data_IF_104328751854
#
_entry.id   IF_104328751854
#
_cell.length_a   1.000
_cell.length_b   1.000
_cell.length_c   1.000
_cell.angle_alpha   90.00
_cell.angle_beta   90.00
_cell.angle_gamma   90.00
#
_symmetry.space_group_name_H-M   'P 1'
#
loop_
_entity.id
_entity.type
_entity.pdbx_description
1 polymer ?
#
# COMPACT_ATOMS: atom_id res chain seq x y z
N UNK A 1 -0.40 46.40 -5.87
CA UNK A 1 0.80 45.93 -6.61
C UNK A 1 1.56 46.67 -7.47
N UNK A 2 2.96 47.38 -6.47
CA UNK A 2 3.39 48.50 -7.11
C UNK A 2 4.69 47.91 -8.18
N UNK A 3 4.98 46.68 -7.66
CA UNK A 3 6.22 45.77 -8.13
C UNK A 3 6.24 45.04 -9.07
N UNK A 4 4.77 45.29 -9.73
CA UNK A 4 5.17 44.50 -11.22
C UNK A 4 4.91 45.97 -12.75
N UNK A 5 4.23 46.89 -11.66
CA UNK A 5 3.99 48.58 -12.81
C UNK A 5 5.85 48.71 -13.43
N UNK A 6 6.76 48.26 -13.02
CA UNK A 6 7.97 48.58 -13.54
C UNK A 6 8.55 47.17 -14.03
N UNK A 7 7.79 46.28 -14.57
CA UNK A 7 7.85 45.13 -14.96
C UNK A 7 7.39 45.37 -16.66
N UNK A 8 6.32 46.29 -16.30
CA UNK A 8 5.09 45.93 -17.88
C UNK A 8 5.77 47.59 -18.42
N UNK A 9 6.46 48.28 -17.69
CA UNK A 9 7.29 49.29 -18.49
C UNK A 9 8.19 49.07 -19.24
N UNK A 10 8.94 47.79 -18.74
CA UNK A 10 10.64 47.03 -19.33
C UNK A 10 10.38 45.64 -20.60
N UNK A 11 10.59 45.81 -21.46
CA UNK A 11 10.62 44.32 -22.11
C UNK A 11 11.99 43.90 -21.72
N UNK A 12 12.17 43.67 -20.57
CA UNK A 12 13.31 42.98 -19.41
C UNK A 12 12.88 41.17 -19.66
N UNK A 13 13.23 39.87 -19.78
CA UNK A 13 13.03 38.82 -19.79
C UNK A 13 12.75 38.78 -18.11
N UNK A 14 11.65 37.99 -18.21
CA UNK A 14 10.64 37.46 -16.35
C UNK A 14 12.08 37.43 -15.36
N UNK A 15 12.87 36.14 -16.11
CA UNK A 15 14.03 35.32 -15.33
C UNK A 15 15.00 36.43 -14.75
N UNK A 16 15.63 38.23 -15.47
CA UNK A 16 16.30 39.04 -14.60
C UNK A 16 15.46 39.91 -14.12
N UNK A 17 14.10 39.90 -14.42
CA UNK A 17 13.40 40.85 -13.57
C UNK A 17 13.19 40.14 -11.63
N UNK A 18 13.28 38.79 -11.53
CA UNK A 18 12.24 38.00 -11.00
C UNK A 18 13.40 38.60 -9.58
N UNK A 19 14.49 38.68 -9.48
CA UNK A 19 15.00 38.67 -8.41
C UNK A 19 14.75 40.13 -7.50
N UNK A 20 14.95 40.73 -8.22
CA UNK A 20 13.63 42.34 -8.07
C UNK A 20 12.42 42.34 -7.39
N UNK A 21 11.82 41.73 -8.51
CA UNK A 21 10.42 41.30 -7.61
C UNK A 21 10.33 40.68 -6.28
N UNK A 22 11.13 40.03 -6.33
CA UNK A 22 11.70 38.91 -4.63
C UNK A 22 12.02 39.88 -3.60
N UNK A 23 12.69 40.43 -4.06
CA UNK A 23 13.18 41.70 -3.23
C UNK A 23 12.66 43.05 -2.49
N UNK A 24 11.38 42.81 -3.27
CA UNK A 24 10.33 44.27 -3.08
C UNK A 24 8.81 43.55 -2.54
N UNK A 25 8.84 42.22 -2.15
CA UNK A 25 7.72 41.70 -1.29
C UNK A 25 7.94 41.50 -0.08
N UNK A 26 6.61 42.37 0.38
CA UNK A 26 6.54 42.65 2.01
C UNK A 26 5.68 41.89 2.13
N UNK A 27 5.58 40.74 3.16
CA UNK A 27 5.08 39.54 3.03
C UNK A 27 4.48 39.72 4.51
N UNK A 28 4.74 40.55 5.34
CA UNK A 28 3.73 41.35 6.38
C UNK A 28 2.78 42.17 6.16
N UNK A 29 2.95 43.32 4.45
CA UNK A 29 1.69 43.71 4.06
C UNK A 29 1.02 42.77 3.66
N UNK A 30 1.12 41.59 2.21
CA UNK A 30 0.65 40.47 2.03
C UNK A 30 -0.24 40.02 2.96
N UNK A 31 0.29 39.15 3.96
CA UNK A 31 -0.48 38.54 5.30
C UNK A 31 -1.65 39.62 5.03
N UNK A 32 -1.88 40.73 6.19
CA UNK A 32 -2.63 41.36 6.44
C UNK A 32 -3.37 41.78 5.04
N UNK A 33 -3.18 41.60 3.90
CA UNK A 33 -4.12 41.92 2.63
C UNK A 33 -5.32 41.12 2.91
N UNK A 34 -4.59 39.42 2.60
CA UNK A 34 -4.70 38.28 2.77
C UNK A 34 -5.73 38.05 4.12
N UNK A 35 -5.61 38.52 4.95
CA UNK A 35 -6.71 38.10 6.12
C UNK A 35 -7.88 38.81 6.15
N UNK A 36 -7.87 40.04 5.09
CA UNK A 36 -8.89 40.64 4.80
C UNK A 36 -9.99 39.96 3.70
N UNK A 37 -9.22 38.81 2.94
CA UNK A 37 -10.04 38.48 1.44
C UNK A 37 -11.17 37.55 2.20
N UNK A 38 -12.49 37.79 2.00
CA UNK A 38 -13.29 36.98 2.10
C UNK A 38 -13.63 36.27 0.90
N UNK A 39 -13.13 34.46 1.00
CA UNK A 39 -13.55 33.74 0.05
C UNK A 39 -15.31 33.88 0.00
N UNK A 40 -15.54 33.56 -1.76
CA UNK A 40 -16.95 33.58 -1.65
C UNK A 40 -17.57 31.65 -0.44
N UNK A 41 -18.47 31.38 0.01
CA UNK A 41 -18.82 30.33 0.41
C UNK A 41 -18.93 29.08 -0.70
N UNK A 42 -18.59 27.94 -0.24
CA UNK A 42 -18.42 26.72 -0.87
C UNK A 42 -20.12 26.76 -1.12
N UNK A 43 -20.73 26.82 -2.24
CA UNK A 43 -21.78 26.46 -2.18
C UNK A 43 -21.42 24.72 -3.28
N UNK A 44 -22.45 23.99 -2.96
CA UNK A 44 -22.45 22.70 -3.50
C UNK A 44 -22.36 22.37 -4.83
N UNK A 45 -22.98 23.84 -5.68
CA UNK A 45 -22.84 23.93 -7.09
C UNK A 45 -21.16 24.52 -7.83
N UNK A 46 -20.47 25.25 -6.35
CA UNK A 46 -19.21 25.63 -6.71
C UNK A 46 -18.15 24.55 -6.92
N UNK A 47 -18.56 23.83 -5.50
CA UNK A 47 -17.92 22.50 -5.59
C UNK A 47 -17.80 21.39 -6.07
N UNK A 48 -18.97 21.33 -6.97
CA UNK A 48 -18.75 20.51 -7.84
C UNK A 48 -18.70 20.98 -9.49
N UNK A 49 -18.45 22.23 -9.38
CA UNK A 49 -18.02 22.96 -10.66
C UNK A 49 -16.22 23.20 -10.94
N UNK A 50 -15.95 23.12 -9.71
CA UNK A 50 -14.31 23.76 -9.08
C UNK A 50 -14.01 21.94 -9.01
N UNK A 51 -14.46 20.90 -8.60
CA UNK A 51 -13.98 19.25 -9.12
C UNK A 51 -14.19 18.93 -10.53
N UNK A 52 -15.45 19.50 -11.41
CA UNK A 52 -15.44 18.89 -12.83
C UNK A 52 -13.99 19.86 -13.44
N UNK A 53 -13.23 20.52 -12.52
CA UNK A 53 -12.32 21.35 -13.93
C UNK A 53 -10.68 20.89 -12.88
N UNK A 54 -11.25 20.48 -11.68
CA UNK A 54 -9.41 19.83 -11.45
C UNK A 54 -9.44 18.38 -12.05
N UNK A 55 -10.00 17.95 -13.43
CA UNK A 55 -10.01 16.22 -13.20
C UNK A 55 -8.71 16.15 -12.45
N UNK A 56 -9.09 14.95 -11.63
CA UNK A 56 -8.46 14.34 -11.35
C UNK A 56 -7.05 13.24 -11.95
N UNK A 57 -5.99 13.68 -11.87
CA UNK A 57 -5.46 12.61 -12.49
C UNK A 57 -5.80 11.42 -12.91
N UNK A 58 -5.86 10.70 -14.39
CA UNK A 58 -6.72 9.42 -14.69
C UNK A 58 -6.45 8.77 -13.41
N UNK A 59 -7.26 7.73 -12.91
CA UNK A 59 -6.12 6.59 -11.91
C UNK A 59 -5.58 6.30 -12.57
N UNK A 60 -4.65 5.83 -11.98
CA UNK A 60 -2.83 5.54 -12.53
C UNK A 60 -3.08 3.90 -12.94
N UNK A 61 -2.80 4.06 -14.37
CA UNK A 61 -3.21 2.50 -14.76
C UNK A 61 -2.36 1.75 -14.02
N UNK A 62 -3.13 0.53 -13.65
CA UNK A 62 -2.57 -0.58 -12.70
C UNK A 62 -1.16 -0.75 -12.91
N UNK A 63 -0.26 -0.74 -12.09
CA UNK A 63 1.24 -1.04 -12.42
C UNK A 63 1.16 -2.49 -12.72
N UNK A 64 2.10 -2.81 -13.82
CA UNK A 64 2.42 -4.45 -14.58
C UNK A 64 2.44 -5.11 -12.98
N UNK A 65 2.67 -5.32 -12.24
CA UNK A 65 2.71 -5.93 -10.58
C UNK A 65 1.55 -6.20 -10.28
N UNK A 66 0.57 -5.34 -10.42
CA UNK A 66 -1.00 -5.30 -9.50
C UNK A 66 -1.53 -5.80 -10.56
N UNK A 67 -1.68 -6.14 -11.96
CA UNK A 67 -2.39 -6.82 -12.65
C UNK A 67 -2.09 -8.15 -12.89
N UNK A 68 -0.37 -8.13 -12.62
CA UNK A 68 -0.29 -9.86 -12.42
C UNK A 68 -0.83 -10.48 -11.15
N UNK A 69 -0.69 -9.60 -10.02
CA UNK A 69 -1.49 -10.17 -9.20
C UNK A 69 -2.77 -10.30 -9.14
N UNK A 70 -3.45 -9.13 -9.52
CA UNK A 70 -4.60 -9.65 -9.41
C UNK A 70 -5.22 -10.83 -10.66
N UNK A 71 -4.47 -10.96 -11.79
CA UNK A 71 -4.93 -12.14 -12.56
C UNK A 71 -4.32 -13.53 -11.74
N UNK A 72 -3.23 -13.37 -11.08
CA UNK A 72 -2.87 -14.65 -10.38
C UNK A 72 -3.84 -14.95 -8.96
N UNK A 73 -4.40 -14.01 -8.51
CA UNK A 73 -5.07 -14.00 -7.40
C UNK A 73 -6.19 -14.62 -7.94
N UNK A 74 -6.97 -13.75 -8.75
CA UNK A 74 -8.41 -14.48 -9.88
C UNK A 74 -7.93 -16.30 -9.74
N UNK A 75 -7.46 -16.72 -10.31
CA UNK A 75 -6.53 -17.99 -10.65
C UNK A 75 -6.35 -19.18 -9.44
N UNK A 76 -5.83 -18.27 -8.21
CA UNK A 76 -5.61 -18.83 -6.91
C UNK A 76 -7.26 -18.95 -6.29
N UNK A 77 -8.34 -18.01 -6.48
CA UNK A 77 -9.72 -17.86 -5.74
C UNK A 77 -10.26 -19.02 -6.53
N UNK A 78 -10.07 -19.08 -8.13
CA UNK A 78 -10.94 -20.00 -8.54
C UNK A 78 -9.97 -21.82 -8.42
N UNK A 79 -9.10 -21.69 -7.59
CA UNK A 79 -8.31 -23.32 -7.50
C UNK A 79 -7.65 -23.88 -9.02
N UNK A 80 -7.38 -22.54 -9.85
CA UNK A 80 -6.08 -23.08 -10.64
C UNK A 80 -4.80 -23.60 -10.35
N UNK A 81 -4.94 -25.14 -10.67
CA UNK A 81 -3.00 -25.32 -10.54
C UNK A 81 -2.36 -24.36 -11.67
N UNK A 82 -2.93 -23.43 -12.27
CA UNK A 82 -1.85 -22.34 -13.22
C UNK A 82 -1.61 -21.17 -12.20
N UNK A 83 -2.36 -20.97 -11.33
CA UNK A 83 -1.86 -20.02 -10.42
C UNK A 83 -0.40 -20.31 -9.57
N UNK A 84 -0.21 -21.23 -9.55
CA UNK A 84 1.50 -21.49 -9.12
C UNK A 84 2.38 -20.67 -10.30
N UNK A 85 2.02 -21.36 -11.37
CA UNK A 85 3.25 -20.69 -11.75
C UNK A 85 3.12 -19.23 -12.22
N UNK A 86 1.77 -18.70 -12.42
CA UNK A 86 1.53 -17.17 -12.49
C UNK A 86 2.34 -16.42 -11.27
N UNK A 87 2.23 -16.71 -10.18
CA UNK A 87 3.08 -16.27 -8.86
C UNK A 87 4.73 -16.57 -9.15
N UNK A 88 5.31 -17.72 -9.46
CA UNK A 88 6.22 -18.04 -9.23
C UNK A 88 6.93 -17.00 -10.73
N UNK A 89 6.05 -16.30 -12.02
CA UNK A 89 6.30 -15.54 -12.63
C UNK A 89 6.24 -14.34 -12.20
N UNK A 90 5.74 -13.88 -11.75
CA UNK A 90 5.76 -12.59 -10.47
C UNK A 90 7.10 -12.94 -9.91
N UNK A 91 6.90 -13.59 -8.99
CA UNK A 91 8.17 -13.81 -8.24
C UNK A 91 9.82 -13.43 -8.73
N UNK A 92 10.20 -13.89 -9.92
CA UNK A 92 11.05 -13.97 -10.93
C UNK A 92 11.17 -12.37 -11.57
N UNK A 93 10.11 -12.05 -11.91
CA UNK A 93 10.32 -10.61 -12.35
C UNK A 93 10.46 -9.67 -11.03
N UNK A 94 9.73 -9.61 -10.08
CA UNK A 94 9.25 -8.36 -8.92
C UNK A 94 9.61 -9.87 -7.77
N UNK A 95 11.23 -10.00 -7.14
CA UNK A 95 11.54 -11.07 -6.21
C UNK A 95 11.10 -10.11 -4.47
N UNK A 96 10.73 -9.00 -4.47
CA UNK A 96 10.83 -8.15 -3.52
C UNK A 96 9.47 -8.22 -2.98
N UNK A 97 8.46 -8.52 -3.93
CA UNK A 97 6.68 -8.89 -3.10
C UNK A 97 6.35 -9.79 -2.65
N UNK A 98 6.25 -9.42 -1.84
CA UNK A 98 5.38 -10.56 -0.04
C UNK A 98 4.29 -10.76 -0.97
N UNK A 99 3.02 -9.91 -1.24
CA UNK A 99 1.88 -10.16 -1.87
C UNK A 99 2.12 -11.38 -2.62
N UNK A 100 3.57 -11.43 -4.21
CA UNK A 100 3.46 -12.50 -4.40
C UNK A 100 4.14 -13.60 -4.02
N UNK A 101 4.62 -13.80 -2.98
CA UNK A 101 5.13 -14.96 -1.94
C UNK A 101 4.32 -15.88 -1.07
N UNK A 102 3.51 -14.68 -0.82
CA UNK A 102 2.32 -15.05 0.14
C UNK A 102 1.27 -15.74 -0.43
N UNK A 103 1.01 -15.39 -2.21
CA UNK A 103 -0.22 -15.67 -3.03
C UNK A 103 0.44 -17.53 -3.24
N UNK A 104 1.53 -17.62 -3.81
CA UNK A 104 2.55 -18.70 -4.44
C UNK A 104 2.08 -19.56 -3.11
N UNK A 105 2.35 -19.50 -1.92
CA UNK A 105 2.36 -20.21 -0.64
C UNK A 105 1.12 -21.19 -0.49
N UNK A 106 0.10 -19.64 -0.48
CA UNK A 106 -1.43 -20.23 -1.01
C UNK A 106 -2.02 -21.59 -1.88
N UNK A 107 -1.36 -20.72 -3.12
CA UNK A 107 -1.64 -22.17 -4.27
C UNK A 107 -1.01 -23.07 -3.90
N UNK A 108 0.36 -23.77 -3.49
CA UNK A 108 1.24 -24.62 -2.74
C UNK A 108 0.09 -25.27 -1.87
N UNK A 109 -0.14 -24.60 -0.91
CA UNK A 109 -1.28 -25.24 0.54
C UNK A 109 -2.39 -25.99 -0.32
N UNK A 110 -3.13 -25.10 -1.52
CA UNK A 110 -4.09 -25.99 -2.29
C UNK A 110 -3.60 -27.25 -2.91
N UNK A 111 -2.38 -27.14 -3.71
CA UNK A 111 -1.66 -28.13 -3.96
C UNK A 111 -1.26 -29.37 -3.48
N UNK A 112 -1.13 -29.27 -1.86
CA UNK A 112 -0.62 -30.47 -1.56
C UNK A 112 0.91 -30.36 -0.86
N UNK A 113 1.31 -29.13 -1.82
CA UNK A 113 2.88 -28.87 -1.61
C UNK A 113 3.13 -28.15 -0.06
N UNK A 114 3.41 -28.73 1.03
CA UNK A 114 3.13 -28.05 2.37
C UNK A 114 4.39 -27.39 2.73
N UNK A 115 5.42 -28.21 2.27
CA UNK A 115 6.75 -28.04 2.58
C UNK A 115 7.35 -26.81 1.74
N UNK A 116 7.07 -26.27 0.53
CA UNK A 116 7.42 -25.37 -0.35
C UNK A 116 6.81 -24.28 0.64
N UNK A 117 5.43 -24.23 0.67
CA UNK A 117 4.46 -23.13 0.91
C UNK A 117 4.98 -22.74 2.34
N UNK A 118 5.71 -24.08 3.25
CA UNK A 118 6.07 -23.77 4.94
C UNK A 118 7.32 -22.29 4.60
N UNK A 119 8.22 -23.02 3.64
CA UNK A 119 9.12 -22.21 3.47
C UNK A 119 9.18 -20.48 2.56
N UNK A 120 8.00 -20.53 2.14
CA UNK A 120 7.70 -19.52 1.05
C UNK A 120 7.34 -18.31 2.65
N UNK A 121 6.02 -18.42 3.51
CA UNK A 121 5.78 -17.99 4.43
C UNK A 121 6.72 -17.38 5.39
N UNK A 122 7.65 -18.25 5.79
CA UNK A 122 8.90 -18.39 6.51
C UNK A 122 9.39 -16.96 6.00
N UNK A 123 9.80 -17.23 4.67
CA UNK A 123 10.51 -16.01 3.79
C UNK A 123 9.41 -14.86 3.73
N UNK A 124 8.07 -14.80 3.82
CA UNK A 124 7.27 -13.59 4.15
C UNK A 124 7.24 -12.93 5.19
N UNK A 125 7.07 -14.02 6.09
CA UNK A 125 7.71 -13.14 7.66
C UNK A 125 8.78 -12.58 8.01
N UNK A 126 10.06 -13.60 7.51
CA UNK A 126 11.24 -12.14 7.66
C UNK A 126 11.21 -11.24 6.86
N UNK A 127 10.68 -11.14 5.68
CA UNK A 127 10.52 -9.74 5.28
C UNK A 127 9.86 -8.51 5.15
N UNK A 128 8.72 -9.27 6.16
CA UNK A 128 7.95 -8.54 6.71
C UNK A 128 8.05 -7.96 8.06
N UNK A 129 8.81 -8.30 8.97
CA UNK A 129 9.07 -8.65 10.28
C UNK A 129 10.24 -7.75 10.70
N UNK A 130 11.45 -7.67 9.12
CA UNK A 130 12.71 -7.26 9.44
C UNK A 130 12.57 -5.41 9.79
N UNK A 131 13.16 -5.21 10.73
CA UNK A 131 13.20 -3.74 11.15
C UNK A 131 13.88 -2.74 9.96
N UNK A 132 13.00 -2.00 10.10
CA UNK A 132 12.94 -1.11 8.44
C UNK A 132 12.42 -1.29 7.27
N UNK A 133 11.31 -2.13 7.28
CA UNK A 133 10.08 -2.69 6.87
C UNK A 133 9.35 -1.46 5.97
N UNK A 134 9.59 -0.67 4.93
CA UNK A 134 9.14 1.01 5.29
C UNK A 134 7.84 0.58 5.47
N UNK A 135 7.11 1.73 5.86
CA UNK A 135 5.02 2.02 6.27
C UNK A 135 4.38 1.35 5.26
N UNK A 136 4.61 0.61 4.46
CA UNK A 136 3.92 -0.52 3.65
C UNK A 136 4.54 -1.85 4.25
N UNK A 137 4.60 -2.48 5.12
CA UNK A 137 4.30 -3.36 5.68
C UNK A 137 3.32 -3.85 5.85
N UNK A 138 2.70 -4.78 4.57
CA UNK A 138 0.87 -5.06 4.87
C UNK A 138 0.91 -5.94 6.04
N UNK A 139 -0.39 -5.52 7.36
CA UNK A 139 -0.05 -6.64 8.30
C UNK A 139 -1.08 -7.18 8.07
N UNK A 140 -2.19 -7.55 6.89
CA UNK A 140 -2.91 -8.56 6.76
C UNK A 140 -2.03 -9.66 6.17
N UNK A 141 -1.09 -9.25 4.93
CA UNK A 141 -0.27 -10.43 4.51
C UNK A 141 0.61 -11.18 5.68
N UNK A 142 0.84 -10.23 6.68
CA UNK A 142 2.22 -10.91 7.41
C UNK A 142 0.72 -11.39 9.15
N UNK A 143 0.27 -10.98 9.03
CA UNK A 143 -0.96 -11.65 9.83
C UNK A 143 -1.70 -13.12 9.57
N UNK A 144 -2.10 -12.94 7.98
CA UNK A 144 -2.39 -14.70 7.50
C UNK A 144 -1.04 -15.12 7.69
N UNK A 145 -0.17 -14.79 7.12
CA UNK A 145 1.49 -15.44 6.75
C UNK A 145 1.64 -16.11 8.32
N UNK A 146 1.54 -15.82 9.55
CA UNK A 146 1.52 -16.65 10.50
C UNK A 146 0.14 -17.54 11.03
N UNK A 147 -0.65 -17.30 10.32
CA UNK A 147 -1.92 -18.19 10.62
C UNK A 147 -1.76 -19.60 9.76
N UNK A 148 -1.63 -19.11 8.52
CA UNK A 148 -1.62 -20.46 7.19
C UNK A 148 -0.09 -21.22 7.94
N UNK A 149 1.06 -20.58 8.37
CA UNK A 149 2.12 -21.20 9.17
C UNK A 149 1.17 -22.22 10.48
N UNK A 150 0.65 -21.42 11.23
CA UNK A 150 0.36 -22.19 12.18
C UNK A 150 -0.81 -23.83 11.53
N UNK A 151 -1.80 -23.44 10.74
CA UNK A 151 -2.51 -24.25 10.40
C UNK A 151 -1.55 -25.77 9.63
N UNK A 152 -1.15 -25.06 9.15
CA UNK A 152 0.40 -26.34 8.39
C UNK A 152 1.08 -27.24 9.41
N UNK A 153 1.19 -26.36 10.69
CA UNK A 153 2.17 -26.87 12.02
C UNK A 153 0.72 -28.33 12.89
N UNK A 154 -0.47 -27.40 13.08
CA UNK A 154 -1.68 -28.12 13.11
C UNK A 154 -1.74 -29.99 12.19
N UNK A 155 -1.98 -29.44 11.27
CA UNK A 155 -1.81 -30.55 10.20
C UNK A 155 -0.52 -31.73 10.45
N UNK A 156 0.54 -31.28 10.85
CA UNK A 156 1.98 -32.09 11.01
C UNK A 156 1.88 -32.38 12.45
N UNK A 157 0.74 -32.07 13.01
CA UNK A 157 0.91 -32.48 14.95
C UNK A 157 1.54 -31.59 15.53
N UNK A 158 2.26 -30.55 15.05
CA UNK A 158 3.45 -29.66 15.84
C UNK A 158 2.77 -28.51 16.16
N UNK A 159 1.76 -28.89 17.37
CA UNK A 159 0.79 -27.97 18.01
C UNK A 159 2.02 -26.49 19.20
N UNK A 160 3.27 -26.85 19.49
CA UNK A 160 3.74 -26.62 20.51
C UNK A 160 4.95 -25.42 19.42
N UNK A 161 4.37 -25.91 17.78
CA UNK A 161 5.02 -24.80 16.69
C UNK A 161 3.73 -24.13 16.33
N UNK A 162 2.36 -24.63 16.50
CA UNK A 162 1.41 -24.21 15.75
C UNK A 162 0.49 -22.78 16.88
N UNK A 163 0.75 -23.19 18.02
CA UNK A 163 0.71 -21.95 19.11
C UNK A 163 0.97 -20.79 19.07
N UNK A 164 2.62 -20.46 18.66
CA UNK A 164 3.14 -19.05 19.11
C UNK A 164 2.57 -18.64 17.81
N UNK A 165 2.77 -19.58 17.06
CA UNK A 165 2.15 -18.63 15.54
C UNK A 165 1.24 -17.92 15.22
N UNK A 166 -0.23 -18.57 15.84
CA UNK A 166 -1.36 -18.24 16.46
C UNK A 166 -1.46 -17.03 16.90
N UNK A 167 -0.29 -16.61 18.00
CA UNK A 167 -0.10 -15.73 18.57
C UNK A 167 0.58 -14.43 18.22
N UNK A 168 1.05 -15.04 17.02
CA UNK A 168 2.43 -13.60 16.59
C UNK A 168 0.84 -13.30 15.51
N UNK A 169 -0.07 -13.67 15.22
CA UNK A 169 -0.53 -13.28 13.71
C UNK A 169 -1.61 -12.04 14.33
N UNK A 170 -2.01 -12.42 16.25
CA UNK A 170 -3.06 -11.65 17.06
C UNK A 170 -2.34 -10.22 17.28
N UNK A 171 -0.85 -10.71 17.27
CA UNK A 171 0.51 -9.09 18.01
C UNK A 171 0.75 -8.11 16.94
N UNK A 172 0.84 -8.78 15.51
CA UNK A 172 0.45 -8.23 14.96
C UNK A 172 0.25 -7.04 14.28
N UNK A 173 0.67 -5.38 14.54
CA UNK A 173 0.02 -4.28 14.67
C UNK A 173 -0.77 -3.87 13.67
N UNK A 174 -1.93 -3.38 13.70
CA UNK A 174 -2.75 -3.27 12.47
C UNK A 174 -3.51 -4.60 11.64
N UNK A 175 -3.56 -5.60 12.66
CA UNK A 175 -3.73 -6.52 12.24
C UNK A 175 -5.52 -6.90 12.04
N UNK A 176 -6.15 -7.27 11.02
CA UNK A 176 -6.97 -7.17 10.44
C UNK A 176 -8.24 -8.19 11.53
N UNK A 177 -9.32 -7.96 11.95
CA UNK A 177 -10.12 -8.53 12.53
C UNK A 177 -10.51 -10.16 11.91
N UNK A 178 -10.54 -10.44 10.95
CA UNK A 178 -10.96 -11.83 10.13
C UNK A 178 -9.44 -12.64 10.72
N UNK A 179 -8.24 -11.61 10.71
CA UNK A 179 -7.24 -12.80 11.34
C UNK A 179 -7.22 -13.04 12.53
N UNK A 180 -7.11 -12.12 13.16
CA UNK A 180 -7.45 -12.55 14.82
C UNK A 180 -8.43 -13.26 15.15
N UNK A 181 -9.81 -13.20 14.54
CA UNK A 181 -10.42 -13.87 14.91
C UNK A 181 -10.23 -15.69 14.25
N UNK A 182 -9.59 -15.46 13.20
CA UNK A 182 -9.25 -16.82 12.83
C UNK A 182 -7.91 -17.41 13.85
N UNK A 183 -6.79 -17.10 14.31
CA UNK A 183 -6.31 -17.21 15.26
C UNK A 183 -6.84 -17.90 16.52
N UNK A 184 -7.66 -16.64 16.71
CA UNK A 184 -8.12 -17.27 18.13
C UNK A 184 -9.07 -18.80 18.24
N UNK A 185 -9.52 -18.92 16.64
CA UNK A 185 -10.17 -20.21 16.88
C UNK A 185 -9.14 -21.09 16.39
N UNK A 186 -8.12 -20.96 16.02
CA UNK A 186 -6.82 -21.74 15.93
C UNK A 186 -6.06 -22.07 17.22
N UNK A 187 -6.57 -21.12 18.10
CA UNK A 187 -6.12 -21.39 19.32
C UNK A 187 -6.77 -22.52 20.41
N UNK A 188 -7.96 -22.23 20.06
CA UNK A 188 -9.42 -23.37 20.68
C UNK A 188 -9.42 -24.50 19.86
N UNK A 189 -9.47 -24.51 18.79
CA UNK A 189 -9.52 -25.70 17.83
C UNK A 189 -8.56 -25.64 17.19
N UNK A 190 -7.23 -27.22 17.19
CA UNK A 190 -6.61 -27.42 16.37
C UNK A 190 -7.03 -28.05 14.70
#
# INVERSE_FOLDING_TARGET
FAALDGYEKNEQPLKSYYPRLLAGLDFDREAKRLANVQFAALTPDATAAAERQVAAPPPAEPSELERMLAEAKKQGDAQDPAAVLAYERIIQKYPDAPAAQYGLARALVIKGDVDRAKTMLQKVIQELSAEGAAAGADPQTLSWSHIWLARIYDVQERRDLAVPEYRAAMGVDGAPQSARSAAQKGLEKP
#
